data_IF_149016961315
#
_entry.id   IF_149016961315
#
_cell.length_a   1.000
_cell.length_b   1.000
_cell.length_c   1.000
_cell.angle_alpha   90.00
_cell.angle_beta   90.00
_cell.angle_gamma   90.00
#
_symmetry.space_group_name_H-M   'P 1'
#
loop_
_entity.id
_entity.type
_entity.pdbx_description
1 polymer ?
#
# COMPACT_ATOMS: atom_id res chain seq x y z
N UNK A 1 -17.45 -1.71 -13.65
CA UNK A 1 -16.74 -0.87 -14.29
C UNK A 1 -15.74 0.32 -13.66
N UNK A 2 -17.13 1.32 -12.74
CA UNK A 2 -16.74 2.52 -12.73
C UNK A 2 -15.80 2.19 -11.62
N UNK A 3 -15.99 1.29 -10.34
CA UNK A 3 -15.61 1.14 -9.62
C UNK A 3 -13.93 0.95 -9.22
N UNK A 4 -13.46 -0.10 -10.58
CA UNK A 4 -12.41 0.02 -10.68
C UNK A 4 -11.60 1.09 -11.26
N UNK A 5 -12.17 1.77 -12.48
CA UNK A 5 -12.02 3.06 -12.97
C UNK A 5 -11.26 4.01 -12.07
N UNK A 6 -12.16 4.68 -11.20
CA UNK A 6 -12.02 4.92 -9.85
C UNK A 6 -10.96 4.92 -9.46
N UNK A 7 -10.34 3.25 -8.68
CA UNK A 7 -9.70 3.30 -8.13
C UNK A 7 -8.18 3.15 -8.70
N UNK A 8 -8.46 2.82 -10.08
CA UNK A 8 -7.02 3.23 -10.91
C UNK A 8 -6.84 4.75 -11.26
N UNK A 9 -7.50 5.63 -11.00
CA UNK A 9 -7.39 7.02 -10.84
C UNK A 9 -7.17 7.51 -9.49
N UNK A 10 -7.51 7.09 -8.35
CA UNK A 10 -6.65 7.13 -7.00
C UNK A 10 -5.62 6.57 -7.19
N UNK A 11 -5.08 5.12 -7.39
CA UNK A 11 -3.68 4.82 -7.26
C UNK A 11 -2.84 5.93 -8.45
N UNK A 12 -3.17 6.41 -8.96
CA UNK A 12 -2.20 7.42 -10.25
C UNK A 12 -1.74 8.58 -8.91
N UNK A 13 -2.82 8.83 -8.37
CA UNK A 13 -2.73 10.16 -7.18
C UNK A 13 -1.68 9.57 -6.05
N UNK A 14 -2.34 8.37 -5.68
CA UNK A 14 -1.86 8.00 -4.45
C UNK A 14 0.06 7.56 -4.49
N UNK A 15 0.41 6.89 -5.82
CA UNK A 15 1.88 7.10 -6.22
C UNK A 15 2.59 8.68 -5.95
N UNK A 16 1.76 9.27 -6.48
CA UNK A 16 2.44 10.86 -6.62
C UNK A 16 2.40 11.57 -5.64
N UNK A 17 1.67 11.38 -4.02
CA UNK A 17 1.33 11.71 -2.79
C UNK A 17 2.43 10.85 -2.08
N UNK A 18 3.47 9.83 -2.76
CA UNK A 18 3.89 8.81 -1.85
C UNK A 18 5.08 9.38 -2.08
N UNK A 19 5.67 9.39 -3.55
CA UNK A 19 6.96 9.80 -4.13
C UNK A 19 7.10 11.28 -3.52
N UNK A 20 6.14 12.04 -3.37
CA UNK A 20 6.23 13.42 -2.30
C UNK A 20 6.55 13.09 -0.96
N UNK A 21 6.57 12.19 -0.48
CA UNK A 21 6.36 12.16 0.87
C UNK A 21 7.36 12.63 1.58
N UNK A 22 7.16 13.51 2.90
CA UNK A 22 8.27 13.41 3.46
C UNK A 22 9.08 12.45 4.42
N UNK A 23 10.34 12.48 4.04
CA UNK A 23 11.04 10.87 4.76
C UNK A 23 10.41 9.93 4.30
N UNK A 24 10.91 8.86 5.28
CA UNK A 24 10.44 7.68 5.28
C UNK A 24 9.03 7.50 4.69
N UNK A 25 8.78 6.03 4.06
CA UNK A 25 7.45 5.76 3.78
C UNK A 25 7.52 4.10 4.77
N UNK A 26 6.42 4.22 6.26
CA UNK A 26 6.14 3.29 6.57
C UNK A 26 4.91 2.60 6.33
N UNK A 27 4.75 0.80 5.80
CA UNK A 27 3.62 0.42 5.73
C UNK A 27 3.27 -0.51 6.99
N UNK A 28 2.10 -1.21 6.52
CA UNK A 28 1.50 -2.10 7.73
C UNK A 28 1.04 -3.06 6.49
N UNK A 29 1.49 -4.19 7.16
CA UNK A 29 0.72 -5.67 6.20
C UNK A 29 -0.42 -6.20 6.86
N UNK A 30 -1.89 -6.43 6.71
CA UNK A 30 -2.10 -7.15 7.40
C UNK A 30 -2.85 -8.65 6.82
N UNK A 31 -2.77 -9.85 7.38
CA UNK A 31 -2.99 -11.19 6.47
C UNK A 31 -4.20 -11.55 7.54
N UNK A 32 -5.05 -12.32 6.88
CA UNK A 32 -6.47 -13.01 6.96
C UNK A 32 -6.16 -14.58 6.24
N UNK A 33 -7.32 -14.95 6.28
CA UNK A 33 -8.08 -16.12 6.08
C UNK A 33 -9.33 -15.90 6.09
N UNK A 34 -10.26 -15.98 5.21
CA UNK A 34 -11.87 -15.72 5.12
C UNK A 34 -12.79 -17.21 5.81
N UNK A 35 -13.35 -17.19 5.55
CA UNK A 35 -14.25 -18.24 6.40
C UNK A 35 -14.22 -19.45 5.45
N UNK A 36 -14.04 -19.03 3.97
CA UNK A 36 -13.93 -19.95 2.88
C UNK A 36 -12.39 -20.64 2.61
N UNK A 37 -11.53 -20.57 3.74
CA UNK A 37 -10.17 -20.80 3.66
C UNK A 37 -9.25 -20.11 2.53
N UNK A 38 -9.67 -18.89 2.60
CA UNK A 38 -9.24 -18.52 1.54
C UNK A 38 -8.25 -16.98 2.11
N UNK A 39 -6.97 -17.19 1.81
CA UNK A 39 -6.12 -15.91 2.79
C UNK A 39 -5.68 -15.02 1.72
N UNK A 40 -5.86 -13.45 2.46
CA UNK A 40 -5.97 -12.18 1.88
C UNK A 40 -4.70 -11.46 2.90
N UNK A 41 -3.71 -10.48 1.21
CA UNK A 41 -3.72 -9.71 2.17
C UNK A 41 -3.72 -8.18 1.89
N UNK A 42 -4.06 -7.41 2.69
CA UNK A 42 -4.18 -5.72 2.55
C UNK A 42 -2.70 -4.61 3.58
N UNK A 43 -2.39 -4.07 2.42
CA UNK A 43 -0.78 -3.02 2.30
C UNK A 43 -1.49 -2.11 2.88
N UNK A 44 -1.16 -1.36 3.59
CA UNK A 44 -1.45 0.35 3.93
C UNK A 44 -0.37 1.13 3.94
N UNK A 45 0.52 1.87 3.46
CA UNK A 45 1.75 2.87 3.10
C UNK A 45 1.20 3.87 4.24
N UNK A 46 2.00 4.22 5.19
CA UNK A 46 2.01 5.47 5.97
C UNK A 46 3.27 6.55 5.96
N UNK A 47 2.52 7.51 5.50
CA UNK A 47 3.47 8.70 5.09
C UNK A 47 3.36 10.27 5.42
N UNK A 48 4.66 11.08 5.89
CA UNK A 48 4.39 12.30 6.39
C UNK A 48 4.13 12.95 5.05
N UNK A 49 3.11 14.27 5.03
CA UNK A 49 3.27 15.15 3.89
C UNK A 49 3.38 16.52 4.58
N UNK A 50 3.75 17.80 3.73
CA UNK A 50 3.17 19.28 4.12
C UNK A 50 1.72 19.41 4.07
N UNK A 51 1.81 20.01 5.36
CA UNK A 51 0.12 20.46 5.35
C UNK A 51 0.00 22.02 4.57
N UNK A 52 -1.17 22.34 4.26
CA UNK A 52 -1.56 23.51 3.96
C UNK A 52 -1.10 24.68 4.82
N UNK A 53 -1.01 24.29 5.95
CA UNK A 53 -0.64 25.21 6.94
C UNK A 53 1.12 25.38 6.90
N UNK A 54 1.66 26.77 7.17
CA UNK A 54 3.32 26.53 7.01
C UNK A 54 4.08 26.24 8.01
N UNK A 55 4.67 24.96 7.93
CA UNK A 55 5.36 24.48 8.71
C UNK A 55 4.94 23.50 9.80
N UNK A 56 3.52 22.82 9.42
CA UNK A 56 3.07 21.84 9.52
C UNK A 56 3.41 20.43 9.05
N UNK A 57 3.29 19.48 10.18
CA UNK A 57 3.05 18.29 9.55
C UNK A 57 1.70 17.21 9.00
N UNK A 58 1.62 16.63 8.08
CA UNK A 58 0.51 15.60 8.17
C UNK A 58 0.96 14.02 8.00
N UNK A 59 0.32 13.54 9.04
CA UNK A 59 0.40 11.79 8.91
C UNK A 59 -0.83 11.76 8.12
N UNK A 60 -0.49 10.68 6.81
CA UNK A 60 -1.08 10.22 5.75
C UNK A 60 -1.38 8.88 5.97
N UNK A 61 -1.97 7.94 5.22
CA UNK A 61 -2.48 6.43 5.07
C UNK A 61 -3.18 6.26 3.72
N UNK A 62 -3.19 5.15 3.05
CA UNK A 62 -3.55 5.05 1.91
C UNK A 62 -3.02 3.23 1.82
N UNK A 63 -4.41 2.51 1.23
CA UNK A 63 -4.62 1.66 0.76
C UNK A 63 -3.41 1.13 -0.69
N UNK A 64 -2.72 0.64 -0.73
CA UNK A 64 -1.90 -0.16 -1.86
C UNK A 64 -2.05 -1.24 -2.22
N UNK A 65 -2.33 -1.97 -1.92
CA UNK A 65 -2.87 -3.36 -1.97
C UNK A 65 -3.93 -3.74 -1.26
N UNK A 66 -4.88 -4.70 -1.95
CA UNK A 66 -5.79 -5.98 -1.16
C UNK A 66 -5.82 -7.08 -2.53
N UNK A 67 -5.48 -8.61 -1.54
CA UNK A 67 -5.21 -9.36 -3.04
C UNK A 67 -5.30 -10.71 -2.29
N UNK A 68 -5.55 -11.71 -2.67
CA UNK A 68 -6.24 -13.12 -2.70
C UNK A 68 -4.17 -13.26 -2.81
N UNK A 69 -4.03 -14.75 -1.93
CA UNK A 69 -2.33 -14.60 -1.76
C UNK A 69 -2.86 -16.14 -1.69
N UNK A 70 -3.20 -16.97 -2.48
CA UNK A 70 -2.82 -18.60 -2.45
C UNK A 70 -1.63 -19.09 -2.58
N UNK A 71 -1.82 -20.57 -1.83
CA UNK A 71 0.10 -20.87 -1.50
C UNK A 71 0.23 -21.42 -0.76
N UNK A 72 1.93 -21.41 -0.62
CA UNK A 72 1.94 -21.22 1.22
C UNK A 72 2.80 -20.18 1.47
N UNK A 73 2.70 -19.42 2.68
CA UNK A 73 2.70 -18.39 3.96
C UNK A 73 4.14 -18.49 4.56
N UNK A 74 5.16 -19.49 3.38
CA UNK A 74 6.72 -19.27 4.27
C UNK A 74 6.71 -17.77 4.22
N UNK A 75 7.74 -17.49 5.24
CA UNK A 75 8.55 -15.83 5.43
C UNK A 75 9.12 -15.48 4.16
N UNK A 76 9.52 -16.38 3.61
CA UNK A 76 10.83 -15.88 1.82
C UNK A 76 9.16 -15.76 0.93
N UNK A 77 8.03 -16.43 0.99
CA UNK A 77 6.87 -16.04 -0.13
C UNK A 77 6.25 -14.77 0.30
N UNK A 78 6.05 -14.78 1.81
CA UNK A 78 5.41 -13.33 2.34
C UNK A 78 6.17 -12.03 1.65
N UNK A 79 7.56 -12.20 1.71
CA UNK A 79 8.74 -11.13 1.56
C UNK A 79 8.38 -10.77 -0.02
N UNK A 80 8.36 -12.00 -0.63
CA UNK A 80 8.69 -11.68 -2.55
C UNK A 80 7.06 -11.05 -2.38
N UNK A 81 5.88 -11.76 -2.06
CA UNK A 81 5.06 -10.94 -2.24
C UNK A 81 4.92 -9.58 -2.19
N UNK A 82 4.63 -9.74 -0.71
CA UNK A 82 4.79 -7.59 -0.02
C UNK A 82 5.92 -7.36 -0.95
N UNK A 83 6.63 -7.17 -1.64
CA UNK A 83 8.08 -6.65 -2.39
C UNK A 83 7.26 -6.35 -3.61
N UNK A 84 7.04 -6.94 -4.24
CA UNK A 84 5.86 -7.01 -5.26
C UNK A 84 5.21 -6.19 -5.47
N UNK A 85 4.08 -6.34 -4.04
CA UNK A 85 3.36 -5.30 -4.60
C UNK A 85 3.53 -3.77 -3.81
N UNK A 86 4.67 -3.64 -3.32
CA UNK A 86 5.03 -2.46 -3.01
C UNK A 86 5.95 -1.51 -3.42
N UNK A 87 6.38 -2.29 -4.58
CA UNK A 87 6.61 -1.73 -6.18
C UNK A 87 5.76 -1.29 -6.82
N UNK A 88 4.80 -2.45 -6.93
CA UNK A 88 3.67 -1.61 -8.01
C UNK A 88 3.36 -0.44 -7.45
N UNK A 89 3.33 0.31 -6.60
CA UNK A 89 3.30 1.39 -5.38
C UNK A 89 4.40 2.59 -5.74
N UNK A 90 5.37 2.22 -6.02
CA UNK A 90 6.75 2.90 -6.09
C UNK A 90 7.31 3.24 -4.88
N UNK A 91 6.94 2.67 -4.23
CA UNK A 91 7.57 2.88 -2.55
C UNK A 91 9.23 2.53 -2.57
N UNK A 92 9.65 1.80 -3.31
CA UNK A 92 11.10 1.09 -3.42
C UNK A 92 11.90 1.93 -3.94
N UNK A 93 11.07 2.60 -5.03
CA UNK A 93 11.79 4.01 -5.55
C UNK A 93 12.67 5.51 -4.93
N UNK A 94 11.92 5.62 -3.76
CA UNK A 94 12.64 6.32 -2.96
C UNK A 94 13.21 6.27 -2.01
#
# INVERSE_FOLDING_TARGET
ELVIKAWRQYFIVLKQDLARAEGDISFTSDLWTDENLRPFIAITTHWISKSNTAGSLKLNAGLIAFHHIPGNHTGTNLAQTILCLINCAGVTEK
#
